data_IF_912667423521
#
_entry.id   IF_912667423521
#
_cell.length_a   1.000
_cell.length_b   1.000
_cell.length_c   1.000
_cell.angle_alpha   90.00
_cell.angle_beta   90.00
_cell.angle_gamma   90.00
#
_symmetry.space_group_name_H-M   'P 1'
#
loop_
_entity.id
_entity.type
_entity.pdbx_description
1 polymer ?
#
# COMPACT_ATOMS: atom_id res chain seq x y z
N UNK A 1 -11.03 -2.28 37.70
CA UNK A 1 -9.92 -2.94 36.88
C UNK A 1 -10.95 -3.50 35.88
N UNK A 2 -11.56 -3.37 34.78
CA UNK A 2 -12.19 -4.13 33.88
C UNK A 2 -11.52 -5.09 32.49
N UNK A 3 -11.12 -6.21 32.46
CA UNK A 3 -10.99 -6.84 32.00
C UNK A 3 -11.57 -7.03 30.57
N UNK A 4 -11.18 -6.36 29.46
CA UNK A 4 -11.83 -6.58 28.27
C UNK A 4 -12.01 -7.85 27.99
N UNK A 5 -12.67 -8.77 27.83
CA UNK A 5 -12.57 -10.46 27.14
C UNK A 5 -11.62 -10.70 26.06
N UNK A 6 -10.74 -11.02 25.96
CA UNK A 6 -10.34 -11.79 24.75
C UNK A 6 -10.74 -11.74 23.29
N UNK A 7 -12.00 -12.54 23.27
CA UNK A 7 -12.90 -12.56 22.25
C UNK A 7 -13.07 -11.17 21.69
N UNK A 8 -13.27 -10.28 22.53
CA UNK A 8 -13.52 -8.80 21.37
C UNK A 8 -12.56 -8.35 21.02
N UNK A 9 -11.14 -8.29 20.98
CA UNK A 9 -10.18 -7.95 20.84
C UNK A 9 -9.92 -8.81 19.36
N UNK A 10 -10.35 -10.44 19.33
CA UNK A 10 -9.53 -10.87 18.20
C UNK A 10 -11.31 -10.39 16.79
N UNK A 11 -11.86 -10.56 16.97
CA UNK A 11 -12.95 -10.26 16.31
C UNK A 11 -12.80 -8.71 15.38
N UNK A 12 -12.37 -7.76 16.36
CA UNK A 12 -12.28 -6.04 16.06
C UNK A 12 -10.68 -6.38 15.21
N UNK A 13 -10.04 -7.24 15.34
CA UNK A 13 -8.76 -7.49 14.15
C UNK A 13 -9.11 -7.61 12.94
N UNK A 14 -9.88 -9.21 13.23
CA UNK A 14 -10.67 -9.89 11.37
C UNK A 14 -11.36 -8.82 10.48
N UNK A 15 -12.39 -7.77 11.64
CA UNK A 15 -12.85 -7.00 10.51
C UNK A 15 -12.10 -5.58 10.15
N UNK A 16 -10.82 -5.39 10.72
CA UNK A 16 -10.39 -4.13 10.74
C UNK A 16 -9.43 -4.66 9.32
N UNK A 17 -9.23 -6.13 9.15
CA UNK A 17 -8.06 -6.67 8.02
C UNK A 17 -9.13 -7.35 6.80
N UNK A 18 -10.22 -7.26 7.07
CA UNK A 18 -11.09 -7.52 6.20
C UNK A 18 -11.91 -6.48 4.94
N UNK A 19 -12.00 -5.59 5.75
CA UNK A 19 -12.18 -4.25 5.22
C UNK A 19 -11.17 -3.74 4.32
N UNK A 20 -10.26 -3.83 4.58
CA UNK A 20 -9.07 -3.57 3.70
C UNK A 20 -8.66 -4.51 2.69
N UNK A 21 -8.89 -4.77 2.46
CA UNK A 21 -8.80 -6.16 0.79
C UNK A 21 -9.64 -5.66 0.22
N UNK A 22 -10.94 -5.59 0.59
CA UNK A 22 -12.02 -5.44 -0.23
C UNK A 22 -12.26 -3.75 -1.02
N UNK A 23 -12.03 -2.71 0.23
CA UNK A 23 -12.14 -1.32 -0.29
C UNK A 23 -11.40 -1.13 -1.14
N UNK A 24 -9.89 -1.29 -1.38
CA UNK A 24 -8.66 -0.69 -2.33
C UNK A 24 -9.20 -1.71 -3.77
N UNK A 25 -10.10 -2.58 -3.39
CA UNK A 25 -10.64 -3.72 -4.98
C UNK A 25 -11.52 -2.69 -5.49
N UNK A 26 -12.39 -2.03 -4.53
CA UNK A 26 -13.74 -1.85 -5.32
C UNK A 26 -13.49 0.01 -5.46
N UNK A 27 -12.54 0.42 -4.94
CA UNK A 27 -12.24 1.85 -5.27
C UNK A 27 -11.24 1.76 -6.62
N UNK A 28 -10.65 0.46 -6.96
CA UNK A 28 -9.12 0.26 -7.80
C UNK A 28 -10.40 -0.33 -9.45
N UNK A 29 -11.33 -1.09 -8.87
CA UNK A 29 -12.30 -1.60 -10.20
C UNK A 29 -12.83 -0.59 -10.48
N UNK A 30 -13.88 0.31 -9.96
CA UNK A 30 -14.09 1.46 -9.91
C UNK A 30 -13.46 2.22 -10.99
N UNK A 31 -12.29 2.56 -10.45
CA UNK A 31 -11.18 3.97 -11.13
C UNK A 31 -10.57 2.93 -12.99
N UNK A 32 -10.43 1.71 -13.05
CA UNK A 32 -10.32 1.20 -13.98
C UNK A 32 -11.39 0.68 -14.90
N UNK A 33 -12.40 1.53 -14.45
CA UNK A 33 -13.83 1.24 -15.36
C UNK A 33 -13.85 2.39 -15.94
N UNK A 34 -13.87 3.43 -14.94
CA UNK A 34 -14.02 4.87 -15.35
C UNK A 34 -12.70 5.47 -16.32
N UNK A 35 -11.78 4.71 -16.10
CA UNK A 35 -10.18 5.38 -16.53
C UNK A 35 -9.23 3.98 -16.98
N UNK A 36 -9.14 3.11 -17.82
CA UNK A 36 -8.74 2.19 -17.94
C UNK A 36 -7.34 2.29 -18.30
N UNK A 37 -6.76 1.07 -17.71
CA UNK A 37 -4.90 1.11 -17.86
C UNK A 37 -4.16 2.64 -17.66
N UNK A 38 -4.39 2.81 -16.42
CA UNK A 38 -3.71 3.71 -15.61
C UNK A 38 -3.91 5.27 -16.24
N UNK A 39 -5.42 5.16 -16.98
CA UNK A 39 -5.70 6.61 -17.81
C UNK A 39 -5.32 6.45 -19.12
N UNK A 40 -4.30 5.36 -19.47
CA UNK A 40 -4.00 5.51 -20.90
C UNK A 40 -5.09 5.46 -22.20
N UNK A 41 -6.47 5.18 -21.66
CA UNK A 41 -7.31 5.79 -23.09
C UNK A 41 -8.10 7.24 -22.68
N UNK A 42 -7.81 7.79 -21.75
CA UNK A 42 -8.60 9.21 -21.38
C UNK A 42 -8.04 10.41 -21.14
N UNK A 43 -6.54 10.22 -20.94
CA UNK A 43 -5.21 11.25 -20.90
C UNK A 43 -4.89 11.67 -19.96
N UNK A 44 -5.42 10.77 -18.51
CA UNK A 44 -4.86 11.15 -16.92
C UNK A 44 -3.97 10.43 -16.88
N UNK A 45 -2.59 10.76 -16.18
CA UNK A 45 -1.42 10.20 -16.15
C UNK A 45 -1.54 9.32 -15.23
N UNK A 46 -0.80 8.62 -14.65
CA UNK A 46 -0.67 7.07 -13.73
C UNK A 46 -0.52 8.10 -12.35
N UNK A 47 -0.34 8.68 -12.09
CA UNK A 47 -0.15 9.99 -10.81
C UNK A 47 -1.35 9.78 -10.43
N UNK A 48 -1.93 10.75 -11.60
CA UNK A 48 -3.48 10.94 -11.06
C UNK A 48 -4.56 9.85 -10.91
N UNK A 49 -4.25 9.15 -11.69
CA UNK A 49 -5.00 7.62 -11.57
C UNK A 49 -5.13 6.89 -10.11
N UNK A 50 -4.02 7.09 -9.60
CA UNK A 50 -3.27 6.61 -8.71
C UNK A 50 -4.30 7.02 -7.53
N UNK A 51 -3.89 8.41 -7.40
CA UNK A 51 -4.37 9.38 -6.50
C UNK A 51 -5.99 9.16 -6.41
N UNK A 52 -6.41 9.23 -7.38
CA UNK A 52 -8.13 8.41 -7.47
C UNK A 52 -8.62 7.32 -6.71
N UNK A 53 -7.49 5.96 -7.16
CA UNK A 53 -8.03 5.24 -6.16
C UNK A 53 -7.78 5.11 -4.65
N UNK A 54 -6.92 5.88 -3.99
CA UNK A 54 -6.50 5.98 -3.19
C UNK A 54 -7.76 6.59 -2.48
N UNK A 55 -8.05 8.44 -3.01
CA UNK A 55 -8.89 8.68 -2.76
C UNK A 55 -10.13 7.70 -2.17
N UNK A 56 -10.88 7.44 -3.45
CA UNK A 56 -11.57 6.57 -3.12
C UNK A 56 -11.20 5.25 -2.27
N UNK A 57 -10.19 4.68 -1.73
CA UNK A 57 -10.17 3.75 -0.95
C UNK A 57 -10.16 4.40 0.74
N UNK A 58 -10.15 5.63 0.83
CA UNK A 58 -10.37 6.53 1.93
C UNK A 58 -12.14 6.59 2.03
N UNK A 59 -12.43 7.19 0.68
CA UNK A 59 -13.65 7.28 0.59
C UNK A 59 -14.36 6.28 1.18
N UNK A 60 -14.50 5.10 0.66
CA UNK A 60 -15.07 3.89 0.83
C UNK A 60 -15.12 3.04 2.27
N UNK A 61 -13.80 3.99 3.16
CA UNK A 61 -13.86 3.22 4.43
C UNK A 61 -14.46 4.03 5.38
N UNK A 62 -15.36 4.56 4.88
CA UNK A 62 -15.91 5.59 5.83
C UNK A 62 -15.28 6.96 6.84
N UNK A 63 -14.27 6.59 6.19
CA UNK A 63 -13.83 8.12 7.27
C UNK A 63 -13.50 9.24 6.64
N UNK A 64 -13.99 10.21 7.52
CA UNK A 64 -14.68 11.46 6.99
C UNK A 64 -13.54 12.33 6.50
N UNK A 65 -13.95 13.14 5.16
CA UNK A 65 -13.12 13.99 4.39
C UNK A 65 -11.74 14.98 4.98
N UNK A 66 -12.74 14.92 6.65
CA UNK A 66 -11.62 16.22 6.82
C UNK A 66 -10.74 15.54 8.39
N UNK A 67 -10.40 14.26 8.42
CA UNK A 67 -9.74 13.52 8.23
C UNK A 67 -9.03 12.98 7.22
N UNK A 68 -9.00 13.39 6.00
CA UNK A 68 -8.19 13.40 4.86
C UNK A 68 -7.41 14.51 4.15
N UNK A 69 -7.00 15.09 5.27
CA UNK A 69 -5.56 16.04 5.49
C UNK A 69 -4.95 15.65 4.21
N UNK A 70 -4.44 16.49 3.69
CA UNK A 70 -3.60 16.13 2.20
C UNK A 70 -2.57 14.91 2.34
N UNK A 71 -3.41 13.73 1.63
CA UNK A 71 -2.10 12.65 2.39
C UNK A 71 -1.64 12.33 1.59
N UNK A 72 -0.28 13.21 2.59
CA UNK A 72 1.23 13.05 2.26
C UNK A 72 1.56 11.86 1.67
N UNK A 73 2.76 12.09 0.87
CA UNK A 73 3.73 11.21 0.18
C UNK A 73 4.28 10.11 1.42
N UNK A 74 4.60 10.93 2.87
CA UNK A 74 4.64 10.37 4.09
C UNK A 74 4.00 9.21 4.92
N UNK A 75 2.92 8.85 4.66
CA UNK A 75 1.59 8.25 4.87
C UNK A 75 1.85 7.06 3.90
N UNK A 76 2.46 7.02 3.24
CA UNK A 76 2.67 5.51 2.07
C UNK A 76 3.67 4.96 2.40
N UNK A 77 3.62 3.50 2.32
CA UNK A 77 4.95 2.50 2.47
C UNK A 77 4.25 2.09 0.69
N UNK A 78 5.18 1.70 -0.42
CA UNK A 78 5.37 1.79 -1.24
C UNK A 78 6.18 -0.23 -1.32
N UNK A 79 5.45 -1.33 -1.31
CA UNK A 79 6.31 -2.29 -1.24
C UNK A 79 6.10 -3.43 -2.61
N UNK A 80 7.02 -3.62 -3.23
CA UNK A 80 6.92 -4.41 -4.71
C UNK A 80 8.31 -5.03 -4.74
N UNK A 81 8.68 -5.96 -5.75
CA UNK A 81 9.58 -6.84 -5.65
C UNK A 81 10.27 -6.58 -7.09
N UNK A 82 10.19 -5.14 -8.00
CA UNK A 82 11.18 -4.90 -8.98
C UNK A 82 11.63 -3.98 -8.24
N UNK A 83 13.16 -3.76 -8.10
CA UNK A 83 14.21 -2.37 -8.16
C UNK A 83 13.60 -0.79 -8.66
N UNK A 84 14.10 -1.35 -9.83
CA UNK A 84 13.79 0.22 -10.37
C UNK A 84 12.21 0.50 -10.69
N UNK A 85 11.26 -0.72 -10.84
CA UNK A 85 10.19 0.06 -11.10
C UNK A 85 9.01 0.25 -9.95
N UNK A 86 9.19 -0.26 -8.74
CA UNK A 86 8.95 0.03 -7.68
C UNK A 86 9.43 0.43 -6.64
N UNK A 87 10.92 -0.28 -6.78
CA UNK A 87 11.47 0.81 -5.08
C UNK A 87 12.16 1.91 -5.67
N UNK A 88 12.81 2.03 -6.75
CA UNK A 88 13.62 3.24 -7.30
C UNK A 88 12.11 4.81 -7.50
N UNK A 89 11.12 3.78 -7.86
CA UNK A 89 9.96 4.85 -9.14
C UNK A 89 9.24 4.89 -7.80
N UNK A 90 9.30 4.42 -6.34
CA UNK A 90 8.39 4.97 -5.93
C UNK A 90 9.03 5.99 -4.85
N UNK A 91 10.21 6.15 -4.51
CA UNK A 91 11.09 6.78 -3.98
C UNK A 91 11.14 8.41 -4.93
N UNK A 92 11.42 8.34 -5.98
CA UNK A 92 11.50 8.88 -7.25
C UNK A 92 10.09 9.94 -7.12
N UNK A 93 8.79 9.27 -6.48
CA UNK A 93 7.72 9.94 -6.23
C UNK A 93 7.79 10.52 -5.06
N UNK A 94 8.24 10.06 -4.19
CA UNK A 94 8.45 10.95 -2.88
C UNK A 94 7.51 9.87 -1.79
N UNK A 95 7.47 9.09 -2.61
CA UNK A 95 6.80 7.25 -1.68
C UNK A 95 7.51 6.64 -1.01
N UNK A 96 7.63 6.60 0.44
CA UNK A 96 8.68 5.59 1.02
C UNK A 96 8.29 4.09 0.22
N UNK A 97 9.73 3.63 0.08
CA UNK A 97 9.78 2.50 -0.32
C UNK A 97 10.22 1.33 0.06
N UNK A 98 10.08 -0.23 0.18
CA UNK A 98 10.98 -1.55 0.95
C UNK A 98 10.29 -2.11 -0.39
N UNK A 99 11.57 -2.83 -1.01
CA UNK A 99 11.86 -3.57 -1.56
C UNK A 99 11.66 -5.54 -1.30
N UNK A 100 10.63 -5.80 -1.93
CA UNK A 100 10.47 -7.36 -1.38
C UNK A 100 11.01 -8.23 -2.12
N UNK A 101 12.32 -8.67 -1.02
CA UNK A 101 13.46 -9.81 -1.92
C UNK A 101 12.70 -11.09 -1.54
N UNK A 102 11.92 -11.73 -2.08
CA UNK A 102 11.09 -13.29 -2.37
C UNK A 102 12.20 -14.21 -2.80
N UNK A 103 12.67 -14.99 -1.71
CA UNK A 103 14.03 -16.06 -1.92
C UNK A 103 13.41 -17.03 -3.03
N UNK A 104 14.27 -16.22 -4.57
CA UNK A 104 14.16 -16.87 -5.62
C UNK A 104 14.74 -17.41 -6.48
N UNK A 105 16.32 -18.16 -6.20
CA UNK A 105 17.38 -18.29 -7.13
C UNK A 105 18.08 -17.28 -6.45
N UNK A 106 18.72 -16.98 -5.54
CA UNK A 106 20.09 -16.76 -5.27
C UNK A 106 20.30 -15.07 -5.16
N UNK A 107 19.24 -13.90 -6.03
CA UNK A 107 19.74 -13.23 -6.09
C UNK A 107 18.70 -12.13 -5.37
N UNK A 108 19.76 -11.82 -3.75
CA UNK A 108 18.78 -11.03 -2.88
C UNK A 108 19.46 -9.53 -2.46
N UNK A 109 18.51 -8.92 -1.98
CA UNK A 109 19.18 -7.06 -1.59
C UNK A 109 20.59 -6.91 -1.14
N UNK A 110 21.38 -7.75 -1.41
CA UNK A 110 22.82 -7.84 -1.41
C UNK A 110 23.28 -6.72 -2.81
N UNK A 111 22.57 -7.28 -3.67
CA UNK A 111 23.21 -6.93 -5.36
C UNK A 111 22.83 -5.23 -5.59
N UNK A 112 21.87 -5.03 -5.06
CA UNK A 112 21.61 -3.53 -4.70
C UNK A 112 22.20 -3.03 -3.00
N UNK A 113 23.17 -3.12 -2.51
CA UNK A 113 23.71 -2.92 -1.61
C UNK A 113 22.75 -1.87 -0.72
N UNK A 114 21.41 -2.41 -0.51
CA UNK A 114 20.52 -2.00 0.40
C UNK A 114 20.47 -2.21 2.09
N UNK A 115 20.12 -1.46 2.80
CA UNK A 115 20.55 -1.63 4.18
C UNK A 115 19.40 -2.53 4.75
N UNK A 116 19.46 -3.35 5.85
CA UNK A 116 18.37 -4.35 6.35
C UNK A 116 16.99 -3.23 6.21
N UNK A 117 16.61 -2.00 6.59
CA UNK A 117 15.46 -1.62 6.96
C UNK A 117 14.79 -1.33 5.34
N UNK A 118 15.44 -1.07 4.57
CA UNK A 118 15.00 -1.03 3.00
C UNK A 118 14.55 -2.27 2.37
N UNK A 119 14.83 -3.77 2.79
CA UNK A 119 14.34 -4.79 2.03
C UNK A 119 13.69 -5.92 3.44
N UNK A 120 12.94 -6.83 2.83
CA UNK A 120 11.67 -7.62 3.24
C UNK A 120 12.30 -9.12 2.15
N UNK A 121 11.82 -10.52 3.32
CA UNK A 121 11.61 -11.26 2.58
C UNK A 121 10.29 -11.83 2.20
N UNK A 122 9.76 -11.38 2.58
CA UNK A 122 8.71 -11.85 2.90
C UNK A 122 7.40 -10.60 3.75
N UNK A 123 6.33 -10.45 3.00
CA UNK A 123 5.16 -9.71 3.80
C UNK A 123 4.49 -9.66 4.91
N UNK A 124 5.70 -11.08 5.24
CA UNK A 124 4.93 -10.93 7.28
C UNK A 124 5.93 -10.37 8.02
N UNK A 125 7.05 -9.88 7.15
CA UNK A 125 8.41 -8.80 7.96
C UNK A 125 8.08 -7.51 8.24
N UNK A 126 7.03 -6.86 7.81
CA UNK A 126 6.88 -5.83 7.05
C UNK A 126 6.14 -5.17 8.46
N UNK A 127 5.52 -6.18 9.43
CA UNK A 127 4.82 -6.06 10.98
C UNK A 127 5.93 -5.57 11.85
N UNK A 128 7.58 -5.28 11.74
CA UNK A 128 8.49 -5.72 12.25
C UNK A 128 9.19 -4.35 11.56
N UNK A 129 8.49 -3.73 10.79
CA UNK A 129 9.27 -2.19 10.61
C UNK A 129 8.43 -0.96 11.03
N UNK A 130 7.53 -1.72 11.79
CA UNK A 130 6.98 0.04 12.74
C UNK A 130 7.20 -0.64 14.32
#
# INVERSE_FOLDING_TARGET
>A
MSHIPFFVTFWLRFLILSIWIHVPTLAFKKTNLEHSNYGKSNGINPEKWWSLVIRRSFENSGIPKSGLEPLTRDMFLHVGDDFKEDYEGALASGIQSVLLCRPKDGQEASDHQLDRSQWISSLRELSKMC
#
